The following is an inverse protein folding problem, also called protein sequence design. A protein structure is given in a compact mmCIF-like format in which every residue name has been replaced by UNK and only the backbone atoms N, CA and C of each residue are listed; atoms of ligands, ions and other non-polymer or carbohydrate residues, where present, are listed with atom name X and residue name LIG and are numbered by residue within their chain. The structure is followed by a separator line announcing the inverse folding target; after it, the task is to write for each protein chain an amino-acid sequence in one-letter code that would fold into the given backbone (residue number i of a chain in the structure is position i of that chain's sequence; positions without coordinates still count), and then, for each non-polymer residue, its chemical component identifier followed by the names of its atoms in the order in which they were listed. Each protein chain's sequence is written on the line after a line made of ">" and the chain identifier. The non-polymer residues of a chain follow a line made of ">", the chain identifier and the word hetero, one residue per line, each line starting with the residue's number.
data_IF_181121903206
#
_entry.id   IF_181121903206
#
_cell.length_a   1.000
_cell.length_b   1.000
_cell.length_c   1.000
_cell.angle_alpha   90.00
_cell.angle_beta   90.00
_cell.angle_gamma   90.00
#
_symmetry.space_group_name_H-M   'P 1'
#
loop_
_entity.id
_entity.type
_entity.pdbx_description
1 polymer ?
#
# COMPACT_ATOMS: atom_id res chain seq x y z
N UNK A 1 16.76 0.27 -17.18
CA UNK A 1 15.95 1.65 -16.62
C UNK A 1 16.64 2.26 -15.84
N UNK A 2 16.94 3.72 -15.88
CA UNK A 2 16.92 4.82 -15.31
C UNK A 2 16.67 4.90 -13.84
N UNK A 3 16.77 4.63 -12.65
CA UNK A 3 16.84 4.77 -11.28
C UNK A 3 15.46 5.80 -11.38
N UNK A 4 14.32 6.16 -10.78
CA UNK A 4 13.61 7.13 -10.43
C UNK A 4 13.98 8.00 -9.91
N UNK A 5 14.20 9.43 -9.90
CA UNK A 5 14.82 10.54 -8.80
C UNK A 5 14.49 10.69 -7.67
N UNK A 6 14.42 10.46 -6.44
CA UNK A 6 14.00 10.38 -5.60
C UNK A 6 13.39 12.16 -5.23
N UNK A 7 12.31 12.05 -4.60
CA UNK A 7 10.85 12.83 -4.57
C UNK A 7 12.14 13.88 -3.88
N UNK A 8 11.67 15.29 -3.95
CA UNK A 8 12.22 16.63 -3.47
C UNK A 8 11.91 16.58 -2.02
N UNK A 9 12.59 16.52 -0.92
CA UNK A 9 12.19 16.65 0.43
C UNK A 9 11.10 17.51 0.39
N UNK A 10 10.12 17.69 1.63
CA UNK A 10 8.75 18.01 1.49
C UNK A 10 7.81 17.95 0.62
N UNK A 11 8.24 17.33 -0.79
CA UNK A 11 7.19 17.38 -1.47
C UNK A 11 5.68 16.76 -1.26
N UNK A 12 4.46 17.17 -2.35
CA UNK A 12 3.65 16.07 -2.30
C UNK A 12 3.97 14.50 -2.71
N UNK A 13 4.79 14.42 -3.56
CA UNK A 13 5.20 12.96 -3.94
C UNK A 13 5.90 12.35 -2.74
N UNK A 14 6.79 12.96 -2.26
CA UNK A 14 7.56 12.51 -0.87
C UNK A 14 6.59 12.28 0.50
N UNK A 15 5.54 13.27 0.21
CA UNK A 15 4.39 12.96 1.44
C UNK A 15 3.72 11.22 1.16
N UNK A 16 3.41 11.28 -0.06
CA UNK A 16 3.02 10.30 -0.73
C UNK A 16 3.37 8.51 -0.08
N UNK A 17 5.11 9.22 -0.68
CA UNK A 17 5.70 7.90 -0.38
C UNK A 17 6.06 7.78 1.11
N UNK A 18 6.19 8.21 1.70
CA UNK A 18 5.95 8.36 3.33
C UNK A 18 4.61 7.43 3.68
N UNK A 19 3.22 7.98 3.36
CA UNK A 19 2.10 7.63 3.56
C UNK A 19 2.47 5.63 3.62
N UNK A 20 2.70 5.96 2.23
CA UNK A 20 2.98 4.71 1.70
C UNK A 20 3.89 3.15 2.50
N UNK A 21 4.69 3.72 2.71
CA UNK A 21 6.14 3.07 3.56
C UNK A 21 5.36 3.25 5.29
N UNK A 22 4.31 4.21 5.77
CA UNK A 22 4.44 3.58 6.70
C UNK A 22 2.67 2.51 7.06
N UNK A 23 2.49 2.52 5.65
CA UNK A 23 1.17 1.42 5.44
C UNK A 23 1.99 -0.09 5.60
N UNK A 24 2.68 -0.14 4.76
CA UNK A 24 3.74 -0.98 4.58
C UNK A 24 4.12 -1.53 6.30
N UNK A 25 4.85 -0.55 6.79
CA UNK A 25 5.63 -0.87 8.42
C UNK A 25 4.37 -1.42 9.49
N UNK A 26 3.01 -0.65 9.18
CA UNK A 26 1.92 -0.72 10.15
C UNK A 26 1.56 -2.20 9.93
N UNK A 27 1.12 -2.97 8.33
CA UNK A 27 1.02 -4.09 7.90
C UNK A 27 1.69 -5.05 8.71
N UNK A 28 3.17 -5.26 8.31
CA UNK A 28 3.98 -6.07 8.71
C UNK A 28 4.27 -5.71 10.04
N UNK A 29 3.65 -5.03 11.07
CA UNK A 29 3.73 -5.19 12.50
C UNK A 29 2.26 -5.66 13.11
N UNK A 30 1.32 -6.12 12.47
CA UNK A 30 -0.15 -6.03 12.48
C UNK A 30 -0.86 -5.18 13.49
N UNK A 31 -0.61 -4.28 13.19
CA UNK A 31 -1.06 -2.61 13.54
C UNK A 31 -2.51 -2.00 12.68
N UNK A 32 -3.18 -2.55 12.96
CA UNK A 32 -3.98 -2.24 11.76
C UNK A 32 -5.18 -1.15 12.47
N UNK A 33 -4.70 -0.62 13.65
CA UNK A 33 -5.28 0.48 14.25
C UNK A 33 -4.52 1.62 13.31
N UNK A 34 -3.02 1.57 13.53
CA UNK A 34 -2.03 2.47 13.11
C UNK A 34 -2.45 2.71 11.71
N UNK A 35 -3.07 1.48 10.86
CA UNK A 35 -3.53 1.48 9.64
C UNK A 35 -3.86 2.13 8.90
N UNK A 36 -5.85 1.99 10.13
CA UNK A 36 -7.02 2.72 9.31
C UNK A 36 -6.63 4.42 9.73
N UNK A 37 -5.80 4.70 10.84
CA UNK A 37 -5.35 5.95 10.79
C UNK A 37 -4.55 6.77 9.88
N UNK A 38 -4.10 5.75 8.08
CA UNK A 38 -3.61 5.92 7.31
C UNK A 38 -4.79 6.65 6.05
N UNK A 39 -5.93 5.91 6.18
CA UNK A 39 -7.22 6.46 5.49
C UNK A 39 -7.84 8.01 5.85
N UNK A 40 -8.19 7.93 4.50
CA UNK A 40 -8.96 9.58 4.99
C UNK A 40 -10.19 9.68 5.30
N UNK A 41 -10.05 10.82 6.45
CA UNK A 41 -11.20 10.99 7.64
C UNK A 41 -11.96 11.21 6.51
N UNK A 42 -12.47 11.79 5.37
CA UNK A 42 -13.27 12.22 4.34
C UNK A 42 -14.41 10.91 4.29
N UNK A 43 -13.63 9.76 4.36
CA UNK A 43 -14.27 8.59 3.87
C UNK A 43 -15.65 8.06 4.19
N UNK A 44 -16.44 8.17 3.50
CA UNK A 44 -17.91 7.23 4.29
C UNK A 44 -17.81 6.58 5.25
N UNK A 45 -16.96 6.15 5.27
CA UNK A 45 -16.69 4.82 6.15
C UNK A 45 -15.71 4.34 6.19
N UNK A 46 -14.80 4.02 7.31
CA UNK A 46 -13.50 3.31 7.47
C UNK A 46 -14.19 1.94 7.67
N UNK A 47 -12.71 1.29 7.25
CA UNK A 47 -12.71 -0.16 7.25
C UNK A 47 -12.77 -0.62 9.15
N UNK A 48 -13.59 -1.18 9.59
CA UNK A 48 -13.46 -1.96 10.65
C UNK A 48 -11.82 -2.39 10.97
N UNK A 49 -11.43 -2.25 12.09
CA UNK A 49 -10.12 -3.63 12.49
C UNK A 49 -10.57 -5.13 12.15
N UNK A 50 -11.76 -5.36 12.49
CA UNK A 50 -12.14 -6.70 12.36
C UNK A 50 -11.96 -6.77 10.68
N UNK A 51 -12.06 -6.38 9.70
CA UNK A 51 -12.00 -6.34 8.42
C UNK A 51 -10.84 -5.77 7.90
N UNK A 52 -10.03 -5.09 8.89
CA UNK A 52 -8.63 -5.21 8.16
C UNK A 52 -7.78 -6.43 8.84
N UNK A 53 -8.01 -7.07 9.83
CA UNK A 53 -7.90 -8.64 10.06
C UNK A 53 -7.51 -9.73 9.02
N UNK A 54 -9.07 -9.38 9.01
CA UNK A 54 -9.39 -10.54 7.82
C UNK A 54 -8.80 -10.32 6.79
N UNK A 55 -8.80 -8.95 6.09
CA UNK A 55 -8.18 -8.92 4.82
C UNK A 55 -6.89 -9.25 4.92
N UNK A 56 -6.08 -9.00 6.02
CA UNK A 56 -4.49 -9.09 6.01
C UNK A 56 -3.85 -10.11 6.20
N UNK A 57 -4.30 -10.57 7.29
CA UNK A 57 -4.57 -11.66 8.31
C UNK A 57 -4.88 -13.14 7.67
N UNK A 58 -5.91 -13.49 7.49
CA UNK A 58 -6.85 -14.54 7.30
C UNK A 58 -6.99 -14.54 5.50
N UNK A 59 -6.89 -13.44 5.23
CA UNK A 59 -7.31 -13.09 3.31
C UNK A 59 -5.95 -13.14 2.88
N UNK A 60 -4.88 -13.00 3.74
CA UNK A 60 -3.51 -12.80 2.87
C UNK A 60 -3.61 -11.79 1.87
N UNK A 61 -4.30 -10.98 1.97
CA UNK A 61 -5.02 -9.75 0.55
C UNK A 61 -5.65 -10.53 -0.45
N UNK A 62 -5.79 -11.25 -0.46
CA UNK A 62 -6.27 -12.17 -1.32
C UNK A 62 -8.06 -11.89 -1.99
N UNK A 63 -7.99 -10.70 -2.58
CA UNK A 63 -9.47 -10.55 -3.09
C UNK A 63 -9.36 -10.02 -4.14
N UNK A 64 -10.55 -10.20 -5.61
CA UNK A 64 -10.50 -9.72 -6.65
C UNK A 64 -10.75 -8.18 -6.74
N UNK A 65 -11.10 -7.76 -5.50
CA UNK A 65 -11.19 -6.38 -5.43
C UNK A 65 -10.25 -5.53 -5.19
N UNK A 66 -8.89 -5.99 -4.78
CA UNK A 66 -7.53 -5.28 -4.73
C UNK A 66 -6.22 -5.73 -5.39
N UNK A 67 -6.55 -6.45 -5.84
CA UNK A 67 -5.17 -6.64 -7.05
C UNK A 67 -4.12 -7.85 -5.88
N UNK A 68 -4.54 -7.41 -4.52
CA UNK A 68 -3.53 -8.03 -3.47
C UNK A 68 -3.22 -9.75 -3.70
N UNK A 69 -2.70 -10.29 -4.68
CA UNK A 69 -2.82 -12.08 -4.54
C UNK A 69 -1.41 -11.75 -3.42
N UNK A 70 -2.02 -13.01 -2.52
CA UNK A 70 -1.43 -13.77 -1.14
C UNK A 70 0.14 -13.48 -1.12
N UNK A 71 -0.28 -12.53 -0.31
CA UNK A 71 0.79 -12.02 1.05
C UNK A 71 0.90 -12.54 2.37
N UNK A 72 1.85 -12.66 3.19
CA UNK A 72 2.26 -12.64 4.47
C UNK A 72 2.43 -11.11 5.19
N UNK A 73 1.44 -10.96 6.39
CA UNK A 73 1.40 -9.56 7.13
C UNK A 73 3.26 -9.54 7.22
N UNK A 74 4.20 -10.39 7.49
CA UNK A 74 5.26 -9.76 7.94
C UNK A 74 5.88 -10.13 6.60
N UNK A 75 5.94 -10.74 5.63
CA UNK A 75 6.85 -10.19 3.99
C UNK A 75 6.14 -9.31 3.16
N UNK A 76 5.32 -8.21 3.70
CA UNK A 76 4.20 -7.25 2.41
C UNK A 76 5.74 -6.55 2.37
N UNK A 77 5.49 -6.05 0.96
CA UNK A 77 6.30 -4.93 0.57
C UNK A 77 5.53 -4.11 -0.76
N UNK A 78 6.35 -3.19 -1.30
CA UNK A 78 5.87 -2.65 -2.20
C UNK A 78 7.29 -1.60 -2.91
N UNK A 79 7.15 -1.94 -4.28
CA UNK A 79 8.39 -1.57 -5.56
C UNK A 79 7.64 -0.75 -6.41
N UNK A 80 8.99 -0.54 -7.17
CA UNK A 80 8.47 0.65 -8.52
C UNK A 80 7.58 1.54 -8.46
N UNK A 81 7.07 2.03 -7.36
CA UNK A 81 6.83 3.36 -7.28
C UNK A 81 6.50 4.51 -8.24
N UNK A 82 5.52 4.85 -8.28
CA UNK A 82 5.10 5.72 -9.64
C UNK A 82 3.91 6.54 -9.04
N UNK A 83 3.99 8.08 -8.59
CA UNK A 83 3.08 8.73 -8.22
C UNK A 83 2.77 9.82 -9.22
N UNK A 84 1.55 10.00 -9.22
CA UNK A 84 0.95 10.33 -10.30
C UNK A 84 0.11 11.56 -9.76
N UNK A 85 0.64 13.28 -9.40
CA UNK A 85 -0.24 14.25 -9.03
C UNK A 85 -1.27 14.78 -9.70
N UNK A 86 -2.66 13.77 -9.62
CA UNK A 86 -3.71 15.04 -10.15
C UNK A 86 -4.57 16.12 -10.00
N UNK A 87 -5.82 16.49 -10.07
CA UNK A 87 -5.91 17.78 -9.70
C UNK A 87 -6.25 17.42 -8.31
N UNK A 88 -5.56 18.73 -7.88
CA UNK A 88 -6.13 18.70 -6.42
C UNK A 88 -7.47 19.01 -5.95
N UNK A 89 -7.67 18.40 -4.92
CA UNK A 89 -6.82 17.50 -3.53
C UNK A 89 -6.26 15.86 -3.64
N UNK A 90 -6.18 15.36 -5.34
CA UNK A 90 -6.46 14.38 -5.16
C UNK A 90 -4.71 13.71 -6.06
N UNK A 91 -3.94 12.27 -5.56
CA UNK A 91 -2.70 11.74 -6.35
C UNK A 91 -3.38 10.34 -6.61
N UNK A 92 -2.22 9.94 -7.43
CA UNK A 92 -2.14 8.77 -7.02
C UNK A 92 -1.13 7.72 -7.16
N UNK A 93 -0.75 6.76 -6.58
CA UNK A 93 -0.08 5.73 -6.69
C UNK A 93 -0.25 4.52 -7.22
N UNK A 94 0.86 3.79 -8.26
CA UNK A 94 1.31 3.05 -9.02
C UNK A 94 2.27 1.90 -8.29
N UNK A 95 2.14 0.85 -7.73
CA UNK A 95 2.72 0.20 -7.14
C UNK A 95 2.95 -1.39 -7.67
N UNK A 96 3.86 -2.32 -7.34
CA UNK A 96 3.67 -3.33 -7.04
C UNK A 96 4.01 -4.40 -6.18
N UNK A 97 3.14 -5.01 -5.44
CA UNK A 97 3.24 -5.72 -4.32
C UNK A 97 3.99 -6.81 -4.25
N UNK A 98 5.50 -7.60 -3.14
CA UNK A 98 5.77 -8.41 -3.24
C UNK A 98 5.24 -8.92 -1.79
N UNK A 99 5.50 -10.12 -1.79
CA UNK A 99 5.72 -11.18 -0.13
C UNK A 99 7.02 -11.66 -0.34
N UNK A 100 8.05 -11.89 0.76
CA UNK A 100 9.51 -12.13 1.39
C UNK A 100 9.34 -13.77 1.68
N UNK A 101 8.03 -13.58 2.72
CA UNK A 101 7.88 -14.99 3.39
C UNK A 101 7.41 -16.06 2.12
N UNK A 102 6.62 -15.57 1.14
CA UNK A 102 6.42 -16.37 -0.46
C UNK A 102 7.48 -17.62 -0.36
N UNK A 103 9.23 -16.99 -0.36
CA UNK A 103 10.53 -17.49 -0.73
C UNK A 103 11.11 -17.93 -0.37
N UNK A 104 10.54 -18.99 1.43
CA UNK A 104 11.33 -20.05 2.34
C UNK A 104 10.92 -21.28 2.02
N UNK A 105 10.22 -21.31 0.72
CA UNK A 105 9.22 -22.60 0.69
C UNK A 105 9.58 -23.63 -0.45
N UNK A 106 10.50 -23.01 -1.41
CA UNK A 106 10.48 -23.72 -2.98
C UNK A 106 12.42 -23.17 -3.21
N UNK A 107 13.03 -24.42 -3.68
CA UNK A 107 13.99 -24.11 -4.14
C UNK A 107 13.98 -23.64 -5.81
N UNK A 108 13.71 -22.51 -6.01
CA UNK A 108 14.62 -21.54 -7.19
C UNK A 108 14.37 -20.09 -6.67
N UNK A 109 15.71 -19.38 -6.77
CA UNK A 109 15.74 -18.18 -6.71
C UNK A 109 15.21 -17.02 -7.29
N UNK A 110 13.90 -17.32 -8.18
CA UNK A 110 13.05 -16.36 -8.81
C UNK A 110 11.98 -15.08 -7.89
N UNK A 111 12.70 -14.24 -7.85
CA UNK A 111 11.90 -13.51 -7.07
C UNK A 111 10.36 -13.05 -7.77
N UNK A 112 9.14 -13.64 -7.07
CA UNK A 112 7.91 -13.69 -7.36
C UNK A 112 7.54 -11.98 -7.14
N UNK A 113 7.51 -11.33 -8.06
CA UNK A 113 6.48 -10.44 -8.06
C UNK A 113 5.12 -11.13 -8.12
N UNK A 114 4.19 -10.65 -6.95
CA UNK A 114 2.62 -11.62 -7.03
C UNK A 114 2.18 -11.09 -7.94
N UNK A 115 2.64 -12.45 -8.84
CA UNK A 115 2.02 -12.52 -10.22
C UNK A 115 0.28 -11.81 -10.28
N UNK A 116 0.38 -10.38 -10.72
CA UNK A 116 -0.47 -9.41 -11.04
C UNK A 116 -0.68 -7.91 -11.25
N UNK A 117 -1.82 -7.89 -12.02
CA UNK A 117 -1.56 -6.28 -12.24
C UNK A 117 -1.09 -5.26 -10.96
N UNK A 118 -0.46 -4.12 -11.35
CA UNK A 118 0.72 -3.03 -10.16
C UNK A 118 -0.56 -2.71 -9.75
N UNK A 119 -0.86 -2.41 -8.55
CA UNK A 119 -1.78 -1.54 -7.49
C UNK A 119 -2.17 -0.17 -7.99
N UNK A 120 -2.89 0.50 -8.06
CA UNK A 120 -3.54 1.82 -7.92
C UNK A 120 -3.86 2.14 -6.61
N UNK A 121 -3.55 3.19 -6.28
CA UNK A 121 -3.86 3.73 -4.96
C UNK A 121 -4.01 5.03 -4.96
N UNK A 122 -5.77 5.65 -4.97
CA UNK A 122 -5.71 7.29 -4.79
C UNK A 122 -5.18 7.54 -3.25
N UNK A 123 -4.71 8.59 -3.46
CA UNK A 123 -4.14 9.56 -2.07
C UNK A 123 -5.25 11.17 -1.93
N UNK A 124 -5.57 11.65 -1.08
CA UNK A 124 -6.22 12.74 -0.80
C UNK A 124 -5.17 13.49 -0.23
N UNK A 125 -5.29 14.93 -0.12
CA UNK A 125 -4.76 15.71 0.97
C UNK A 125 -5.92 16.72 1.34
N UNK A 126 -5.99 16.26 2.98
CA UNK A 126 -6.59 16.93 3.92
C UNK A 126 -5.97 17.68 4.71
N UNK A 127 -6.34 18.86 4.65
CA UNK A 127 -6.21 19.79 5.69
C UNK A 127 -3.83 19.88 6.12
N UNK A 128 -3.81 19.72 4.51
CA UNK A 128 -2.27 19.80 4.18
C UNK A 128 -1.43 18.07 4.36
N UNK A 129 -1.96 17.39 5.04
CA UNK A 129 -1.77 16.07 4.83
C UNK A 129 -2.34 14.77 3.90
N UNK A 130 -1.27 13.82 3.57
CA UNK A 130 -1.99 12.97 2.40
C UNK A 130 -2.68 11.84 3.70
N UNK A 131 -3.46 10.96 2.99
CA UNK A 131 -4.13 10.28 3.13
C UNK A 131 -4.34 9.01 1.85
N UNK A 132 -4.67 8.06 2.52
CA UNK A 132 -5.21 6.83 1.39
C UNK A 132 -6.81 7.22 1.23
N UNK A 133 -7.23 7.04 0.05
CA UNK A 133 -8.80 7.29 -0.19
C UNK A 133 -9.49 5.70 -0.74
N UNK A 134 -8.43 5.03 -1.17
CA UNK A 134 -8.69 3.71 -2.15
C UNK A 134 -8.83 2.35 -1.28
N UNK A 135 -9.38 1.54 -1.16
CA UNK A 135 -9.50 0.68 -0.31
C UNK A 135 -8.06 -0.29 -0.26
N UNK A 136 -7.79 -0.98 1.29
CA UNK A 136 -8.80 -0.89 2.28
C UNK A 136 -9.85 0.39 3.01
N UNK A 137 -9.35 1.42 2.91
CA UNK A 137 -10.05 2.54 2.56
C UNK A 137 -10.98 3.36 1.85
#
# INVERSE_FOLDING_TARGET
>A
MTPATPPEPGSDEGQIMAVLEKQVGVVNAADFVAFQKTCTPTAKKLPTISYLKYLFEDNRGVTDQFGLINFSPQGYNVRNIEVTLLRAPFAQARFDVYDYDRHMGAASMNWSVTEGEPVTRTFEKVDGQWYSEVAPC
#
